data_IF_342103658196
#
_entry.id   IF_342103658196
#
_cell.length_a   1.000
_cell.length_b   1.000
_cell.length_c   1.000
_cell.angle_alpha   90.00
_cell.angle_beta   90.00
_cell.angle_gamma   90.00
#
_symmetry.space_group_name_H-M   'P 1'
#
loop_
_entity.id
_entity.type
_entity.pdbx_description
1 polymer ?
#
# COMPACT_ATOMS: atom_id res chain seq x y z
N UNK A 1 8.11 19.03 22.97
CA UNK A 1 9.05 18.63 21.95
C UNK A 1 7.55 18.01 20.73
N UNK A 2 7.27 18.96 20.36
CA UNK A 2 5.79 18.19 19.41
C UNK A 2 6.69 17.71 18.44
N UNK A 3 6.08 16.58 18.18
CA UNK A 3 6.25 15.64 16.19
C UNK A 3 5.42 16.32 15.56
N UNK A 4 5.49 17.20 14.51
CA UNK A 4 4.68 17.09 13.55
C UNK A 4 4.60 15.57 12.56
N UNK A 5 3.55 15.06 12.52
CA UNK A 5 3.07 13.90 11.67
C UNK A 5 2.80 14.36 10.53
N UNK A 6 3.87 14.12 9.68
CA UNK A 6 4.06 14.32 8.20
C UNK A 6 2.52 13.55 7.27
N UNK A 7 2.29 14.40 6.49
CA UNK A 7 1.38 13.85 5.90
C UNK A 7 1.59 13.09 4.80
N UNK A 8 1.35 11.58 4.85
CA UNK A 8 2.15 10.92 3.72
C UNK A 8 1.12 10.64 2.92
N UNK A 9 0.92 11.68 1.59
CA UNK A 9 0.15 11.77 0.67
C UNK A 9 0.93 12.23 -0.40
N UNK A 10 2.15 11.26 -0.75
CA UNK A 10 2.99 11.92 -1.89
C UNK A 10 3.76 10.44 -2.72
N UNK A 11 2.60 9.66 -2.97
CA UNK A 11 3.27 8.04 -3.72
C UNK A 11 3.15 8.53 -4.85
N UNK A 12 4.10 9.72 -5.72
CA UNK A 12 4.31 10.05 -6.52
C UNK A 12 5.05 8.92 -7.59
N UNK A 13 5.20 9.45 -9.14
CA UNK A 13 4.39 8.34 -10.19
C UNK A 13 5.64 7.51 -11.07
N UNK A 14 5.10 6.90 -11.58
CA UNK A 14 5.96 6.18 -13.02
C UNK A 14 7.08 4.95 -12.54
N UNK A 15 6.76 3.93 -12.17
CA UNK A 15 7.62 2.72 -12.08
C UNK A 15 7.71 2.23 -13.67
N UNK A 16 7.93 3.54 -14.94
CA UNK A 16 7.87 2.94 -16.44
C UNK A 16 9.16 2.06 -16.59
N UNK A 17 8.74 0.50 -16.56
CA UNK A 17 9.83 -0.40 -16.92
C UNK A 17 10.33 -0.08 -18.38
N UNK A 18 11.56 0.50 -18.46
CA UNK A 18 11.41 1.21 -20.41
C UNK A 18 11.39 0.10 -21.02
N UNK A 19 11.12 0.34 -22.07
CA UNK A 19 9.89 -1.10 -23.26
C UNK A 19 11.50 -1.80 -23.56
N UNK A 20 12.59 -1.08 -23.84
CA UNK A 20 14.06 -1.76 -24.29
C UNK A 20 14.20 -3.02 -23.27
N UNK A 21 13.47 -2.90 -21.79
CA UNK A 21 13.84 -3.66 -21.15
C UNK A 21 13.08 -5.12 -21.07
N UNK A 22 12.05 -4.70 -21.28
CA UNK A 22 10.85 -6.12 -21.51
C UNK A 22 11.08 -6.68 -22.89
N UNK A 23 11.81 -6.15 -23.61
CA UNK A 23 12.40 -6.92 -25.08
C UNK A 23 13.44 -7.67 -24.79
N UNK A 24 14.35 -7.63 -23.71
CA UNK A 24 15.47 -8.10 -23.29
C UNK A 24 15.68 -8.80 -22.63
N UNK A 25 14.24 -9.17 -21.81
CA UNK A 25 13.94 -9.81 -20.78
C UNK A 25 13.08 -11.43 -21.81
N UNK A 26 12.23 -11.15 -22.64
CA UNK A 26 11.10 -11.50 -23.29
C UNK A 26 12.44 -12.52 -24.12
N UNK A 27 13.73 -12.01 -24.89
CA UNK A 27 14.32 -12.53 -25.52
C UNK A 27 15.33 -13.79 -25.14
N UNK A 28 15.81 -12.85 -23.31
CA UNK A 28 16.38 -13.97 -22.66
C UNK A 28 15.85 -15.09 -21.87
N UNK A 29 14.50 -15.09 -22.40
CA UNK A 29 13.64 -16.16 -21.41
C UNK A 29 13.77 -17.25 -21.10
N UNK A 30 14.80 -18.08 -22.24
CA UNK A 30 14.86 -19.03 -22.33
C UNK A 30 16.55 -19.74 -21.70
N UNK A 31 17.44 -18.56 -22.15
CA UNK A 31 18.49 -18.55 -21.44
C UNK A 31 18.68 -18.53 -20.32
N UNK A 32 17.60 -17.75 -19.41
CA UNK A 32 17.65 -17.52 -17.90
C UNK A 32 16.97 -18.66 -17.51
N UNK A 33 15.99 -19.76 -17.81
CA UNK A 33 15.62 -20.86 -17.61
C UNK A 33 17.20 -21.93 -17.54
N UNK A 34 17.66 -21.77 -18.44
CA UNK A 34 19.02 -22.93 -18.94
C UNK A 34 20.27 -22.77 -17.41
N UNK A 35 20.08 -21.55 -16.94
CA UNK A 35 21.28 -21.29 -16.18
C UNK A 35 20.75 -21.54 -14.52
N UNK A 36 19.94 -20.72 -14.14
CA UNK A 36 18.91 -20.87 -12.74
C UNK A 36 18.46 -22.02 -12.36
N UNK A 37 18.76 -22.49 -11.36
CA UNK A 37 17.53 -22.97 -10.92
C UNK A 37 16.34 -23.13 -10.01
N UNK A 38 15.18 -22.94 -10.11
CA UNK A 38 13.94 -22.26 -10.04
C UNK A 38 14.35 -22.73 -8.08
N UNK A 39 13.66 -21.98 -7.34
CA UNK A 39 14.03 -22.05 -5.78
C UNK A 39 12.54 -21.79 -5.50
N UNK A 40 11.88 -22.84 -4.40
CA UNK A 40 10.66 -22.54 -3.79
C UNK A 40 10.25 -20.63 -3.78
N UNK A 41 8.88 -20.37 -4.02
CA UNK A 41 8.41 -18.85 -3.34
C UNK A 41 8.86 -18.55 -2.60
N UNK A 42 8.61 -19.43 -1.51
CA UNK A 42 8.90 -19.21 0.32
C UNK A 42 10.39 -18.88 0.72
N UNK A 43 11.48 -18.66 -0.27
CA UNK A 43 12.75 -18.79 -0.05
C UNK A 43 13.33 -16.68 -0.85
N UNK A 44 11.72 -16.80 -1.56
CA UNK A 44 12.31 -15.51 -2.61
C UNK A 44 12.83 -13.97 -0.89
N UNK A 45 13.36 -13.29 -1.66
CA UNK A 45 13.64 -12.14 -0.73
C UNK A 45 12.27 -11.03 -1.16
N UNK A 46 12.19 -10.45 0.15
CA UNK A 46 10.96 -9.66 0.57
C UNK A 46 11.47 -8.16 0.83
N UNK A 47 12.58 -7.74 0.06
CA UNK A 47 13.08 -6.21 0.08
C UNK A 47 13.44 -5.21 -0.78
N UNK A 48 11.77 -5.81 -1.59
CA UNK A 48 11.52 -4.47 -2.82
C UNK A 48 12.26 -4.70 -3.92
N UNK A 49 13.21 -5.95 -3.64
CA UNK A 49 13.83 -6.72 -5.28
C UNK A 49 12.69 -7.23 -6.45
N UNK A 50 13.22 -7.01 -7.63
CA UNK A 50 12.72 -8.04 -8.67
C UNK A 50 13.16 -9.06 -8.66
N UNK A 51 12.52 -10.19 -8.98
CA UNK A 51 12.45 -11.62 -9.53
C UNK A 51 11.55 -11.74 -10.52
N UNK A 52 11.79 -13.43 -10.95
CA UNK A 52 11.41 -13.99 -12.36
C UNK A 52 10.26 -14.84 -11.31
N UNK A 53 9.33 -14.53 -11.62
CA UNK A 53 8.16 -15.32 -10.59
C UNK A 53 7.30 -16.52 -11.83
N UNK A 54 7.48 -17.81 -11.05
CA UNK A 54 6.53 -19.11 -11.96
C UNK A 54 5.30 -19.01 -11.57
N UNK A 55 4.18 -18.29 -12.21
CA UNK A 55 2.76 -18.22 -12.04
C UNK A 55 1.53 -19.44 -12.96
N UNK A 56 1.63 -20.82 -12.44
CA UNK A 56 1.06 -21.63 -13.33
C UNK A 56 0.09 -21.46 -13.65
N UNK A 57 -1.26 -20.53 -12.97
CA UNK A 57 -2.66 -20.07 -13.77
C UNK A 57 -2.10 -19.17 -15.04
N UNK A 58 -0.93 -18.36 -15.79
CA UNK A 58 -0.86 -17.51 -16.23
C UNK A 58 -0.57 -18.86 -18.05
N UNK A 59 -0.35 -19.64 -17.34
CA UNK A 59 -0.11 -20.92 -18.83
C UNK A 59 -1.17 -21.35 -19.76
N UNK A 60 -2.67 -20.49 -19.08
CA UNK A 60 -4.04 -20.94 -20.08
C UNK A 60 -4.01 -20.00 -20.65
N UNK A 61 -3.59 -18.68 -20.67
CA UNK A 61 -3.95 -17.74 -21.19
C UNK A 61 -3.34 -17.28 -23.55
N UNK A 62 -4.11 -16.79 -24.21
CA UNK A 62 -4.01 -16.64 -25.42
C UNK A 62 -2.26 -15.84 -25.30
N UNK A 63 -1.80 -15.37 -24.35
CA UNK A 63 -0.60 -14.87 -23.88
C UNK A 63 0.31 -15.65 -22.97
N UNK A 64 0.55 -16.63 -22.82
CA UNK A 64 0.76 -17.48 -21.84
C UNK A 64 2.38 -17.59 -21.29
N UNK A 65 2.84 -17.00 -20.68
CA UNK A 65 3.89 -16.32 -19.95
C UNK A 65 4.08 -16.87 -18.91
N UNK A 66 3.90 -18.67 -18.42
CA UNK A 66 3.92 -18.88 -16.73
C UNK A 66 5.22 -17.95 -16.07
N UNK A 67 5.98 -17.20 -16.65
CA UNK A 67 6.85 -16.60 -16.05
C UNK A 67 6.80 -15.09 -15.98
N UNK A 68 6.33 -14.25 -15.07
CA UNK A 68 6.19 -12.85 -14.89
C UNK A 68 7.52 -12.29 -14.00
N UNK A 69 7.77 -11.12 -14.12
CA UNK A 69 8.63 -10.54 -13.45
C UNK A 69 7.68 -9.94 -12.32
N UNK A 70 8.76 -10.34 -10.91
CA UNK A 70 7.26 -9.67 -9.58
C UNK A 70 9.01 -8.91 -8.83
N UNK A 71 7.41 -8.34 -8.00
CA UNK A 71 8.46 -7.49 -6.56
C UNK A 71 7.33 -8.26 -5.28
N UNK A 72 7.58 -7.98 -4.25
CA UNK A 72 7.10 -8.11 -3.05
C UNK A 72 6.08 -6.79 -1.93
N UNK A 73 5.14 -6.92 -2.16
CA UNK A 73 4.03 -5.14 -1.99
C UNK A 73 3.27 -6.05 -0.44
N UNK A 74 2.77 -5.06 -0.07
CA UNK A 74 1.79 -5.13 1.03
C UNK A 74 0.61 -6.25 0.95
N UNK A 75 0.61 -6.83 -0.05
CA UNK A 75 -0.43 -8.07 -0.56
C UNK A 75 0.01 -9.01 -1.56
N UNK A 76 1.46 -8.67 -1.38
CA UNK A 76 2.22 -10.05 -1.79
C UNK A 76 3.40 -9.56 -3.20
N UNK A 77 2.98 -10.72 -3.92
CA UNK A 77 3.65 -10.37 -4.74
C UNK A 77 2.97 -9.89 -5.64
N UNK A 78 3.40 -8.84 -6.66
CA UNK A 78 3.29 -7.92 -7.47
C UNK A 78 3.74 -7.94 -9.52
N UNK A 79 3.22 -7.79 -10.19
CA UNK A 79 3.66 -6.97 -11.57
C UNK A 79 3.83 -5.50 -11.28
N UNK A 80 4.70 -4.99 -12.42
CA UNK A 80 4.97 -3.68 -12.69
C UNK A 80 3.48 -3.16 -12.70
N UNK A 81 2.01 -3.68 -12.20
CA UNK A 81 1.36 -3.11 -12.80
C UNK A 81 0.30 -2.73 -11.56
N UNK A 82 0.95 -3.39 -10.75
CA UNK A 82 0.52 -3.57 -8.83
C UNK A 82 -1.02 -4.44 -9.24
N UNK A 83 -0.31 -5.48 -9.76
CA UNK A 83 -1.56 -6.85 -10.28
C UNK A 83 -1.03 -8.18 -9.19
N UNK A 84 -1.95 -8.38 -7.83
CA UNK A 84 -1.31 -9.62 -7.07
C UNK A 84 -1.69 -11.15 -8.14
N UNK A 85 -0.07 -11.52 -7.63
CA UNK A 85 0.04 -12.95 -8.54
C UNK A 85 0.35 -14.15 -7.12
N UNK A 86 0.54 -15.00 -7.51
CA UNK A 86 0.32 -16.31 -7.09
C UNK A 86 1.86 -17.37 -7.30
N UNK A 87 2.78 -17.13 -7.22
CA UNK A 87 3.86 -17.46 -7.94
C UNK A 87 4.57 -18.71 -6.71
N UNK A 88 4.46 -19.92 -7.55
CA UNK A 88 5.19 -21.23 -6.69
C UNK A 88 6.54 -21.18 -7.07
N UNK A 89 7.16 -20.63 -7.48
CA UNK A 89 8.65 -20.85 -8.06
C UNK A 89 9.27 -19.81 -8.33
N UNK A 90 10.70 -19.22 -8.08
CA UNK A 90 11.18 -18.17 -8.71
C UNK A 90 12.70 -18.54 -8.71
N UNK A 91 13.25 -17.56 -9.72
CA UNK A 91 14.57 -17.19 -10.18
C UNK A 91 15.17 -15.43 -10.16
N UNK A 92 16.18 -15.38 -9.69
CA UNK A 92 17.09 -14.30 -9.38
C UNK A 92 17.01 -13.49 -10.82
N UNK A 93 16.71 -12.14 -11.18
CA UNK A 93 16.64 -11.71 -12.48
C UNK A 93 18.58 -11.21 -12.66
N UNK A 94 19.09 -11.57 -14.02
CA UNK A 94 20.18 -10.90 -14.51
C UNK A 94 20.42 -9.80 -13.91
N UNK A 95 21.57 -9.16 -14.04
CA UNK A 95 21.99 -7.56 -13.90
C UNK A 95 21.61 -6.96 -15.59
N UNK A 96 21.85 -5.48 -15.26
CA UNK A 96 21.55 -5.54 -14.78
C UNK A 96 19.80 -5.08 -14.32
N UNK A 97 19.41 -5.22 -13.11
CA UNK A 97 18.01 -5.05 -12.28
C UNK A 97 17.45 -3.94 -12.50
N UNK A 98 15.86 -3.83 -12.36
CA UNK A 98 14.93 -2.84 -12.70
C UNK A 98 14.95 -2.28 -10.76
N UNK A 99 15.29 -1.15 -11.13
CA UNK A 99 15.52 0.15 -9.63
C UNK A 99 14.29 -0.39 -8.56
N UNK A 100 14.74 -0.83 -7.54
CA UNK A 100 14.21 -1.17 -6.27
C UNK A 100 12.77 -0.63 -6.05
N UNK A 101 11.90 -1.11 -5.65
CA UNK A 101 10.37 -0.76 -5.39
C UNK A 101 10.79 0.87 -3.95
N UNK A 102 11.11 0.63 -3.11
CA UNK A 102 11.65 1.18 -2.25
C UNK A 102 10.55 0.61 -1.20
N UNK A 103 10.34 -0.96 -1.48
CA UNK A 103 9.21 -1.38 -0.37
C UNK A 103 9.99 -1.71 0.30
N UNK A 104 9.49 -1.94 1.91
CA UNK A 104 10.23 -2.41 3.01
C UNK A 104 9.31 -2.84 4.07
N UNK A 105 8.72 -4.59 4.56
CA UNK A 105 8.20 -4.67 5.19
C UNK A 105 8.12 -3.66 6.46
N UNK A 106 7.17 -3.28 6.84
CA UNK A 106 6.63 -2.47 8.07
C UNK A 106 7.16 -3.25 9.46
N UNK A 107 8.51 -2.71 9.73
CA UNK A 107 9.03 -3.40 10.87
C UNK A 107 8.73 -2.55 12.40
N UNK A 108 8.64 -2.75 13.23
CA UNK A 108 8.73 -2.27 14.39
C UNK A 108 7.27 -2.97 15.94
N UNK A 109 6.92 -2.50 16.62
CA UNK A 109 5.62 -3.09 17.42
C UNK A 109 4.89 -1.66 17.11
N UNK A 110 3.20 -1.68 16.93
CA UNK A 110 2.30 -0.73 16.56
C UNK A 110 1.62 -0.93 18.02
N UNK A 111 2.01 -0.22 18.67
CA UNK A 111 1.18 0.01 20.14
C UNK A 111 -0.58 0.36 20.16
N UNK A 112 -1.44 0.11 20.55
CA UNK A 112 -2.61 0.63 20.27
C UNK A 112 -2.79 0.82 21.69
N UNK A 113 -3.03 1.97 22.07
CA UNK A 113 -3.36 2.01 23.64
C UNK A 113 -4.52 3.08 23.47
N UNK A 114 -5.37 2.59 23.99
CA UNK A 114 -6.85 3.23 24.87
C UNK A 114 -6.68 4.54 25.11
N UNK A 115 -7.00 5.94 24.79
CA UNK A 115 -7.09 6.82 24.79
C UNK A 115 -8.02 7.47 26.00
N UNK A 116 -7.83 7.06 27.23
CA UNK A 116 -9.11 7.92 28.21
C UNK A 116 -8.48 8.77 28.91
N UNK A 117 -8.74 10.00 28.60
CA UNK A 117 -8.34 11.11 28.98
C UNK A 117 -9.02 12.84 28.84
N UNK A 118 -9.19 13.23 29.30
CA UNK A 118 -9.63 15.01 28.67
C UNK A 118 -8.37 15.24 28.33
N UNK A 119 -8.01 16.61 27.23
CA UNK A 119 -7.43 16.74 27.13
C UNK A 119 -6.37 16.57 25.45
N UNK A 120 -6.84 15.32 24.96
CA UNK A 120 -6.69 14.81 23.33
C UNK A 120 -7.46 16.06 22.47
N UNK A 121 -6.45 16.15 21.61
CA UNK A 121 -6.84 17.04 20.49
C UNK A 121 -7.19 16.23 18.94
N UNK A 122 -7.97 16.09 18.17
CA UNK A 122 -8.12 15.82 16.76
C UNK A 122 -8.08 17.14 16.06
N UNK A 123 -6.58 17.39 15.07
CA UNK A 123 -6.30 18.26 14.11
C UNK A 123 -6.68 19.56 14.53
N UNK A 124 -5.61 19.64 16.38
CA UNK A 124 -6.16 20.69 17.21
C UNK A 124 -7.74 20.90 17.50
N UNK A 125 -8.26 20.27 17.85
CA UNK A 125 -9.89 20.51 18.10
C UNK A 125 -10.23 19.02 19.21
N UNK A 126 -10.18 19.53 20.49
CA UNK A 126 -10.89 18.68 21.87
C UNK A 126 -11.94 17.74 21.06
N UNK A 127 -10.92 16.41 21.44
CA UNK A 127 -12.10 15.26 21.37
C UNK A 127 -12.50 15.01 22.42
N UNK A 128 -14.14 15.52 22.44
CA UNK A 128 -15.01 15.51 23.80
C UNK A 128 -15.82 14.02 23.02
N UNK A 129 -16.16 13.64 24.41
CA UNK A 129 -17.09 12.47 24.56
C UNK A 129 -18.14 12.16 23.79
N UNK A 130 -18.42 11.10 23.30
CA UNK A 130 -19.96 11.36 22.74
C UNK A 130 -20.76 11.60 23.83
N UNK A 131 -20.88 11.47 24.71
CA UNK A 131 -21.87 11.57 25.81
C UNK A 131 -22.01 13.29 25.86
N UNK A 132 -20.62 13.68 25.81
CA UNK A 132 -20.61 15.08 25.75
C UNK A 132 -21.33 15.91 24.69
N UNK A 133 -20.78 15.16 23.33
CA UNK A 133 -21.31 15.69 22.47
C UNK A 133 -23.16 15.61 21.83
N UNK A 134 -23.58 14.49 23.01
CA UNK A 134 -24.90 14.28 23.06
C UNK A 134 -25.89 15.39 23.83
N UNK A 135 -24.87 15.77 24.86
CA UNK A 135 -25.44 16.53 25.69
C UNK A 135 -25.25 18.10 25.09
N UNK A 136 -24.19 18.75 24.40
CA UNK A 136 -24.28 19.60 23.65
C UNK A 136 -25.18 20.02 22.90
N UNK A 137 -25.38 18.67 21.72
CA UNK A 137 -26.44 18.95 20.55
C UNK A 137 -27.76 18.91 21.75
N UNK A 138 -28.27 18.31 22.59
CA UNK A 138 -29.64 18.73 23.04
C UNK A 138 -29.72 20.16 23.28
N UNK A 139 -28.22 20.37 24.23
CA UNK A 139 -29.04 22.30 24.75
C UNK A 139 -29.08 22.91 23.81
N UNK A 140 -28.31 22.61 22.77
CA UNK A 140 -28.20 23.41 21.24
C UNK A 140 -29.67 23.39 20.81
N UNK A 141 -30.11 22.55 20.65
CA UNK A 141 -31.94 22.09 20.10
C UNK A 141 -32.92 22.93 21.09
N UNK A 142 -32.56 22.38 22.65
CA UNK A 142 -33.80 23.36 23.34
C UNK A 142 -33.45 24.73 23.47
N UNK A 143 -33.07 25.47 23.11
CA UNK A 143 -32.91 26.64 23.15
C UNK A 143 -34.20 27.22 22.11
N UNK A 144 -35.16 28.24 23.12
CA UNK A 144 -35.95 28.21 21.93
C UNK A 144 -35.42 29.64 21.70
N UNK A 145 -35.85 29.61 20.26
CA UNK A 145 -35.54 31.22 19.42
C UNK A 145 -36.96 32.07 19.90
N UNK A 146 -36.35 32.56 20.73
CA UNK A 146 -37.37 33.82 21.68
C UNK A 146 -36.59 35.01 20.88
N UNK A 147 -36.92 35.21 19.44
CA UNK A 147 -36.96 36.89 18.99
C UNK A 147 -38.19 37.23 18.29
N UNK A 148 -39.08 37.54 19.12
CA UNK A 148 -40.34 38.31 18.28
C UNK A 148 -40.00 39.67 17.94
N UNK A 149 -40.03 39.56 16.98
CA UNK A 149 -39.59 40.86 16.16
C UNK A 149 -40.96 42.29 16.61
N UNK A 150 -41.19 42.93 17.24
CA UNK A 150 -42.02 43.80 17.64
C UNK A 150 -42.99 44.23 16.54
N UNK A 151 -44.57 44.48 17.12
CA UNK A 151 -45.93 44.81 15.92
C UNK A 151 -45.68 46.13 15.57
N UNK A 152 -45.86 46.03 13.87
CA UNK A 152 -46.03 47.06 13.47
C UNK A 152 -47.60 47.44 13.90
N UNK A 153 -47.64 48.52 14.32
CA UNK A 153 -49.09 50.01 14.13
C UNK A 153 -48.84 50.93 13.86
#
# INVERSE_FOLDING_TARGET
MTYDVADVTDIGPDITIPAIWLSIVLANHDCLRLSAKPLPITSAPKDGGWILGHVPKNADGPYAQPWIILTWGDSGWMDDDGTPHEPVEWVALPDPQPARTGWTPPSGTIRIVEITGDGWTMNGKPVVSTAEQKSAIRRRKTRPSCYMPGGVA
#
